data_IF_873789347513
#
_entry.id   IF_873789347513
#
_cell.length_a   1.000
_cell.length_b   1.000
_cell.length_c   1.000
_cell.angle_alpha   90.00
_cell.angle_beta   90.00
_cell.angle_gamma   90.00
#
_symmetry.space_group_name_H-M   'P 1'
#
loop_
_entity.id
_entity.type
_entity.pdbx_description
1 polymer ?
#
# COMPACT_ATOMS: atom_id res chain seq x y z
N UNK A 1 -10.68 6.14 -1.39
CA UNK A 1 -10.14 5.59 -2.79
C UNK A 1 -11.18 4.44 -3.06
N UNK A 2 -11.75 4.35 -4.15
CA UNK A 2 -12.35 2.85 -4.36
C UNK A 2 -11.43 1.96 -5.40
N UNK A 3 -11.69 1.08 -4.92
CA UNK A 3 -10.63 -0.56 -4.70
C UNK A 3 -11.68 -1.63 -5.97
N UNK A 4 -11.33 -2.02 -6.62
CA UNK A 4 -12.07 -3.11 -6.97
C UNK A 4 -11.77 -4.61 -6.19
N UNK A 5 -10.52 -5.15 -5.80
CA UNK A 5 -10.16 -5.96 -4.97
C UNK A 5 -8.94 -6.59 -6.07
N UNK A 6 -9.01 -8.02 -5.55
CA UNK A 6 -7.68 -8.77 -6.46
C UNK A 6 -6.62 -8.05 -6.94
N UNK A 7 -5.85 -7.66 -5.92
CA UNK A 7 -4.58 -7.13 -6.02
C UNK A 7 -4.86 -6.06 -7.05
N UNK A 8 -6.21 -5.21 -7.01
CA UNK A 8 -5.84 -3.88 -7.21
C UNK A 8 -5.15 -2.94 -6.88
N UNK A 9 -3.95 -2.25 -7.70
CA UNK A 9 -2.75 -2.00 -7.47
C UNK A 9 -3.13 -0.57 -7.58
N UNK A 10 -3.00 0.56 -6.67
CA UNK A 10 -2.82 2.20 -7.13
C UNK A 10 -1.45 2.62 -6.92
N UNK A 11 -0.68 3.45 -7.50
CA UNK A 11 -0.05 4.55 -7.13
C UNK A 11 -0.75 5.57 -6.70
N UNK A 12 -0.21 5.73 -5.28
CA UNK A 12 -0.21 7.22 -4.42
C UNK A 12 0.67 7.58 -4.02
N UNK A 13 1.90 7.67 -5.09
CA UNK A 13 2.96 8.54 -4.97
C UNK A 13 2.87 10.78 -5.26
N UNK A 14 1.65 10.60 -5.95
CA UNK A 14 1.35 12.44 -5.88
C UNK A 14 0.86 12.71 -4.70
N UNK A 15 -0.29 11.53 -4.37
CA UNK A 15 -1.26 12.22 -3.07
C UNK A 15 -0.33 11.95 -2.09
N UNK A 16 0.79 11.79 -1.85
CA UNK A 16 1.80 11.60 -0.62
C UNK A 16 2.41 12.50 -0.54
N UNK A 17 3.11 13.06 -2.34
CA UNK A 17 4.07 14.24 -2.05
C UNK A 17 2.94 15.31 -2.08
N UNK A 18 1.71 14.99 -2.05
CA UNK A 18 1.03 16.93 -2.17
C UNK A 18 1.09 16.78 -0.78
N UNK A 19 0.72 15.58 0.21
CA UNK A 19 0.20 15.90 1.71
C UNK A 19 1.72 16.58 2.15
N UNK A 20 3.26 16.28 1.75
CA UNK A 20 4.05 16.53 1.54
C UNK A 20 4.16 17.98 1.43
N UNK A 21 3.69 18.28 0.40
CA UNK A 21 4.12 20.09 0.22
C UNK A 21 3.22 20.75 1.17
N UNK A 22 1.97 20.18 1.15
CA UNK A 22 0.98 21.11 1.94
C UNK A 22 1.22 21.36 3.64
N UNK A 23 1.82 20.15 4.50
CA UNK A 23 2.47 20.53 5.82
C UNK A 23 3.30 21.31 5.51
N UNK A 24 4.02 22.09 4.92
CA UNK A 24 4.63 22.82 5.02
C UNK A 24 5.86 22.31 6.02
N UNK A 25 6.39 21.12 6.35
CA UNK A 25 7.82 20.63 7.06
C UNK A 25 8.25 20.27 5.69
N UNK A 26 9.68 20.78 6.13
CA UNK A 26 10.82 21.04 4.52
C UNK A 26 11.24 19.56 5.30
N UNK A 27 11.73 18.84 5.87
CA UNK A 27 12.57 17.45 6.06
C UNK A 27 12.16 16.79 7.07
N UNK A 28 12.24 15.47 6.89
CA UNK A 28 11.26 14.12 7.85
C UNK A 28 10.99 13.20 7.96
N UNK A 29 9.85 12.38 7.96
CA UNK A 29 9.55 11.26 7.74
C UNK A 29 7.95 11.82 7.56
N UNK A 30 7.67 10.57 6.48
CA UNK A 30 6.33 10.39 5.90
C UNK A 30 5.90 8.58 6.20
N UNK A 31 5.01 8.51 6.90
CA UNK A 31 4.70 7.21 7.10
C UNK A 31 2.88 7.07 6.47
N UNK A 32 3.13 6.18 5.99
CA UNK A 32 1.29 5.78 5.21
C UNK A 32 1.35 4.57 5.81
N UNK A 33 -0.30 4.48 5.92
CA UNK A 33 -0.94 3.39 7.04
C UNK A 33 -2.03 3.27 6.19
N UNK A 34 -2.97 1.98 5.97
CA UNK A 34 -3.71 1.79 5.63
C UNK A 34 -4.35 0.87 6.53
N UNK A 35 -5.43 1.19 7.39
CA UNK A 35 -6.36 0.10 7.88
C UNK A 35 -6.96 -0.58 7.46
N UNK A 36 -7.03 -1.73 8.16
CA UNK A 36 -8.03 -3.11 7.64
C UNK A 36 -6.73 -3.79 7.15
N UNK A 37 -7.39 -5.01 7.22
CA UNK A 37 -6.68 -6.51 7.09
C UNK A 37 -6.65 -7.45 5.87
N UNK A 38 -7.11 -6.18 4.65
CA UNK A 38 -6.97 -7.30 3.69
C UNK A 38 -6.08 -6.05 2.43
N UNK A 39 -5.78 -5.02 2.99
CA UNK A 39 -4.69 -4.10 1.81
C UNK A 39 -3.83 -3.94 2.49
N UNK A 40 -2.36 -3.43 1.86
CA UNK A 40 -1.19 -3.40 1.98
C UNK A 40 -0.83 -2.01 1.07
N UNK A 41 0.36 -1.57 1.79
CA UNK A 41 1.19 -0.65 0.74
C UNK A 41 2.59 -0.75 1.37
N UNK A 42 3.32 -0.86 -0.16
CA UNK A 42 4.47 -0.73 -0.72
C UNK A 42 5.20 -0.05 -1.09
N UNK A 43 6.08 -0.12 -1.54
CA UNK A 43 6.62 0.55 -3.14
C UNK A 43 7.29 -0.70 -4.04
N UNK A 44 6.98 -0.28 -5.23
CA UNK A 44 7.17 -0.88 -6.31
C UNK A 44 7.51 0.07 -7.57
N UNK A 45 8.70 -0.07 -9.11
CA UNK A 45 8.22 0.27 -9.80
C UNK A 45 6.58 -0.18 -10.69
N UNK A 46 6.08 0.99 -11.00
CA UNK A 46 4.73 1.29 -11.17
C UNK A 46 4.78 1.17 -12.93
N UNK A 47 4.93 -0.06 -13.30
CA UNK A 47 4.96 -0.83 -14.68
C UNK A 47 4.09 -1.77 -14.98
N UNK A 48 3.56 -1.84 -15.84
CA UNK A 48 2.62 -3.09 -16.39
C UNK A 48 2.99 -4.40 -15.76
N UNK A 49 3.95 -4.58 -16.33
CA UNK A 49 5.32 -5.48 -16.01
C UNK A 49 5.36 -6.21 -14.88
N UNK A 50 5.85 -5.42 -13.77
CA UNK A 50 6.06 -5.51 -12.59
C UNK A 50 4.69 -5.82 -11.37
N UNK A 51 3.92 -5.29 -12.09
CA UNK A 51 2.07 -5.24 -11.51
C UNK A 51 1.89 -6.57 -11.53
N UNK A 52 2.14 -7.09 -13.12
CA UNK A 52 1.47 -8.36 -13.40
C UNK A 52 2.39 -9.34 -12.92
N UNK A 53 3.96 -9.20 -12.36
CA UNK A 53 4.46 -9.96 -12.04
C UNK A 53 4.20 -10.06 -10.48
N UNK A 54 3.76 -9.39 -9.93
CA UNK A 54 3.63 -9.38 -8.79
C UNK A 54 2.69 -10.11 -8.48
N UNK A 55 1.79 -9.79 -8.87
CA UNK A 55 0.01 -11.04 -8.94
C UNK A 55 0.45 -12.19 -8.84
N UNK A 56 1.46 -12.40 -10.14
CA UNK A 56 1.74 -13.72 -10.23
C UNK A 56 2.47 -14.33 -9.04
N UNK A 57 3.51 -13.87 -8.52
CA UNK A 57 4.06 -14.18 -7.55
C UNK A 57 3.17 -14.74 -6.17
N UNK A 58 2.01 -13.42 -5.93
CA UNK A 58 0.97 -13.69 -4.75
C UNK A 58 0.79 -14.97 -4.95
N UNK A 59 -0.21 -15.02 -6.21
CA UNK A 59 -0.79 -16.24 -6.60
C UNK A 59 0.01 -17.45 -6.60
N UNK A 60 0.91 -17.57 -6.78
CA UNK A 60 2.14 -18.59 -6.85
C UNK A 60 2.48 -19.28 -4.69
N UNK A 61 2.34 -18.04 -4.08
CA UNK A 61 2.59 -17.77 -2.63
C UNK A 61 1.67 -18.36 -1.71
N UNK A 62 0.44 -17.74 -2.46
CA UNK A 62 -0.97 -17.42 -1.59
C UNK A 62 -1.70 -17.68 -2.42
N UNK A 63 -1.99 -18.54 -3.04
CA UNK A 63 -3.05 -19.36 -4.05
C UNK A 63 -4.41 -18.83 -3.65
N UNK A 64 -5.53 -19.14 -4.18
CA UNK A 64 -6.91 -18.55 -3.91
C UNK A 64 -7.40 -19.52 -3.49
N UNK A 65 -6.98 -20.76 -4.44
CA UNK A 65 -7.99 -22.07 -4.71
C UNK A 65 -7.57 -23.23 -3.24
N UNK A 66 -6.94 -22.95 -2.41
CA UNK A 66 -6.05 -23.79 -1.68
C UNK A 66 -7.08 -23.24 -0.44
N UNK A 67 -7.54 -24.33 0.78
CA UNK A 67 -8.31 -23.91 1.92
C UNK A 67 -7.44 -23.20 2.76
N UNK A 68 -8.40 -22.70 3.61
CA UNK A 68 -8.06 -21.16 4.08
C UNK A 68 -8.96 -21.38 5.66
N UNK A 69 -7.77 -21.55 6.78
CA UNK A 69 -8.93 -21.60 8.38
C UNK A 69 -9.77 -20.67 8.31
N UNK A 70 -9.65 -19.23 8.02
CA UNK A 70 -10.20 -18.31 8.28
C UNK A 70 -11.88 -18.59 6.90
N UNK A 71 -11.66 -19.01 5.98
CA UNK A 71 -13.08 -19.66 5.33
C UNK A 71 -14.06 -20.21 5.78
N UNK A 72 -13.12 -21.42 6.92
CA UNK A 72 -13.98 -22.38 7.32
C UNK A 72 -14.78 -21.78 8.93
N UNK A 73 -14.53 -21.02 9.25
CA UNK A 73 -15.02 -19.87 10.41
C UNK A 73 -16.15 -18.99 10.58
N UNK A 74 -15.75 -18.13 9.03
CA UNK A 74 -16.28 -16.78 8.29
C UNK A 74 -17.06 -17.20 7.07
N UNK A 75 -16.66 -17.79 6.44
CA UNK A 75 -17.28 -18.23 4.95
C UNK A 75 -17.47 -16.85 4.17
N UNK A 76 -16.45 -16.05 4.14
CA UNK A 76 -16.56 -15.10 3.28
C UNK A 76 -15.62 -15.08 1.79
N UNK A 77 -14.39 -16.58 2.51
CA UNK A 77 -13.68 -17.13 1.12
C UNK A 77 -12.53 -16.06 1.05
N UNK A 78 -11.91 -14.78 1.92
CA UNK A 78 -11.11 -14.28 1.75
C UNK A 78 -9.77 -14.66 2.45
N UNK A 79 -9.50 -15.33 2.70
CA UNK A 79 -8.59 -16.15 3.76
C UNK A 79 -7.60 -15.81 2.90
N UNK A 80 -6.71 -15.99 1.89
CA UNK A 80 -6.11 -15.88 1.06
C UNK A 80 -5.57 -14.11 1.06
N UNK A 81 -6.68 -13.17 1.25
CA UNK A 81 -6.26 -11.82 0.83
C UNK A 81 -6.16 -11.15 2.21
N UNK A 82 -6.42 -11.82 3.46
CA UNK A 82 -4.98 -11.59 4.86
C UNK A 82 -4.02 -11.95 4.94
N UNK A 83 -4.07 -13.35 4.44
CA UNK A 83 -2.38 -13.61 4.60
C UNK A 83 -1.77 -12.92 3.71
N UNK A 84 -2.22 -12.57 2.46
CA UNK A 84 -1.10 -11.58 1.02
C UNK A 84 -1.22 -10.15 1.87
N UNK A 85 -1.87 -9.83 2.39
CA UNK A 85 -2.20 -8.18 3.25
C UNK A 85 -0.99 -8.33 4.38
N UNK A 86 -0.81 -9.18 5.07
CA UNK A 86 -0.22 -9.56 6.20
C UNK A 86 1.20 -9.40 5.67
N UNK A 87 1.49 -10.48 5.03
CA UNK A 87 2.59 -10.71 4.09
C UNK A 87 3.60 -9.38 3.48
N UNK A 88 2.69 -8.33 2.95
CA UNK A 88 3.38 -6.92 2.60
C UNK A 88 3.41 -6.02 3.28
N UNK A 89 2.28 -6.16 4.38
CA UNK A 89 2.31 -5.29 5.39
C UNK A 89 1.39 -3.78 5.11
N UNK A 90 0.66 -3.20 6.09
CA UNK A 90 -0.09 -2.30 5.87
C UNK A 90 0.45 -0.83 6.35
N UNK A 91 1.60 -0.61 5.65
CA UNK A 91 2.28 0.82 6.24
C UNK A 91 3.93 0.79 5.87
N UNK A 92 4.57 1.81 5.13
CA UNK A 92 5.77 2.01 5.01
C UNK A 92 6.35 3.52 5.32
N UNK A 93 7.40 3.64 5.43
CA UNK A 93 8.00 5.32 6.49
C UNK A 93 8.80 5.51 4.90
N UNK A 94 8.72 6.68 4.34
CA UNK A 94 9.59 7.58 3.74
C UNK A 94 10.57 8.52 4.01
N UNK A 95 11.46 9.11 3.89
CA UNK A 95 12.12 10.39 4.55
C UNK A 95 11.64 10.77 3.31
N UNK A 96 11.90 12.42 3.52
CA UNK A 96 11.98 13.57 2.68
C UNK A 96 13.08 14.17 2.84
N UNK A 97 13.42 15.11 1.76
CA UNK A 97 13.89 16.62 1.94
C UNK A 97 14.08 17.59 1.29
N UNK A 98 13.77 18.49 1.80
CA UNK A 98 13.31 20.11 1.38
C UNK A 98 12.17 19.40 0.49
N UNK A 99 10.76 19.17 1.00
CA UNK A 99 9.67 18.71 0.37
C UNK A 99 9.78 17.58 -0.28
N UNK A 100 10.97 17.01 -0.94
CA UNK A 100 11.31 16.26 -1.98
C UNK A 100 11.32 14.39 -1.20
N UNK A 101 10.29 13.62 -1.64
CA UNK A 101 10.34 12.30 -1.00
C UNK A 101 11.78 11.47 -1.86
N UNK A 102 12.55 11.15 -0.72
CA UNK A 102 13.64 10.65 -1.05
C UNK A 102 13.56 8.96 -1.91
N UNK A 103 12.72 8.83 -2.81
CA UNK A 103 12.19 7.33 -3.51
C UNK A 103 13.56 7.39 -4.68
N UNK A 104 13.99 6.31 -4.85
CA UNK A 104 14.21 5.72 -6.26
C UNK A 104 14.13 6.14 -7.29
N UNK A 105 14.48 6.59 -8.39
CA UNK A 105 14.14 6.51 -10.08
C UNK A 105 12.93 6.18 -10.38
N UNK A 106 12.85 4.82 -10.33
CA UNK A 106 11.35 4.28 -10.49
C UNK A 106 10.35 3.98 -9.78
N UNK A 107 11.18 4.04 -8.14
CA UNK A 107 10.30 3.78 -7.10
C UNK A 107 9.03 4.39 -6.38
N UNK A 108 7.81 4.06 -6.72
CA UNK A 108 6.35 4.46 -6.33
C UNK A 108 5.78 3.99 -5.10
N UNK A 109 5.03 4.85 -4.25
CA UNK A 109 4.85 4.36 -3.24
C UNK A 109 3.14 4.02 -4.43
N UNK A 110 2.47 2.54 -3.69
CA UNK A 110 1.38 2.05 -4.33
C UNK A 110 0.85 1.42 -2.91
N UNK A 111 -0.80 1.48 -2.96
CA UNK A 111 -1.86 1.13 -2.03
C UNK A 111 -2.61 -0.71 -2.90
N UNK A 112 -2.51 -1.35 -2.37
CA UNK A 112 -2.94 -3.08 -3.02
C UNK A 112 -4.06 -3.39 -2.18
N UNK A 113 -5.16 -3.66 -2.62
CA UNK A 113 -6.45 -3.82 -2.83
C UNK A 113 -6.41 -5.44 -2.84
N UNK A 114 -5.83 -6.66 -1.86
CA UNK A 114 -6.20 -7.75 -2.36
C UNK A 114 -7.88 -8.66 -1.66
N UNK A 115 -8.71 -7.79 -0.98
CA UNK A 115 -9.52 -8.38 -0.71
C UNK A 115 -10.43 -8.73 -2.20
N UNK A 116 -11.37 -9.80 -1.97
CA UNK A 116 -12.15 -10.54 -3.47
C UNK A 116 -13.39 -9.76 -3.44
N UNK A 117 -13.36 -8.60 -3.10
CA UNK A 117 -15.02 -7.79 -3.34
C UNK A 117 -13.87 -5.98 -3.48
N UNK A 118 -14.94 -5.23 -3.98
CA UNK A 118 -14.88 -3.82 -4.09
C UNK A 118 -14.96 -3.19 -2.78
N UNK A 119 -13.96 -2.14 -2.48
CA UNK A 119 -13.95 -1.63 -1.09
C UNK A 119 -13.65 0.01 -1.58
N UNK A 120 -14.14 0.69 -0.32
CA UNK A 120 -13.92 1.93 -0.26
C UNK A 120 -13.05 2.00 0.83
N UNK A 121 -11.29 2.39 0.47
CA UNK A 121 -10.59 2.39 1.71
C UNK A 121 -10.18 3.93 1.95
N UNK A 122 -9.83 4.21 2.76
CA UNK A 122 -8.90 5.27 3.23
C UNK A 122 -7.88 4.81 4.27
N UNK A 123 -6.78 6.13 3.54
CA UNK A 123 -5.54 5.52 4.25
C UNK A 123 -5.05 6.75 4.98
N UNK A 124 -3.97 6.58 5.44
CA UNK A 124 -3.58 8.13 6.54
C UNK A 124 -2.36 8.18 6.01
N UNK A 125 -1.77 9.56 6.26
CA UNK A 125 -0.55 10.05 6.02
C UNK A 125 -0.56 10.98 6.94
N UNK A 126 0.86 10.31 7.44
CA UNK A 126 1.41 11.17 8.87
C UNK A 126 2.63 11.73 8.70
N UNK A 127 2.78 12.71 8.96
CA UNK A 127 3.79 13.80 8.74
C UNK A 127 4.89 13.85 9.97
N UNK A 128 6.23 13.77 10.20
CA UNK A 128 6.55 14.25 11.39
C UNK A 128 8.17 14.75 10.55
N UNK A 129 7.97 15.54 11.25
CA UNK A 129 9.03 16.36 10.56
C UNK A 129 10.28 17.40 11.92
N UNK A 130 11.48 17.44 11.36
CA UNK A 130 12.39 18.22 13.03
C UNK A 130 13.18 19.25 12.31
N UNK A 131 12.91 20.07 10.94
CA UNK A 131 13.54 20.83 10.41
C UNK A 131 12.38 21.90 9.74
N UNK A 132 11.65 22.89 10.95
CA UNK A 132 10.89 23.94 10.68
C UNK A 132 12.16 25.19 10.93
N UNK A 133 11.98 25.51 9.70
CA UNK A 133 13.33 26.62 9.27
C UNK A 133 12.18 27.92 9.22
N UNK A 134 11.87 28.88 9.54
CA UNK A 134 11.16 30.57 9.63
C UNK A 134 10.91 30.60 8.16
#
# INVERSE_FOLDING_TARGET
MNTKGDGDCHNITPEVEQAVRDSGVRSGLVTIFIPGSTAAVTTLEFEEGVVNDLAGAMERLIPKNIPYQHDERWQDRNGYSHVRAALMGPSLTVPFVNGGLQLGRWQQIVLIDFDNRSRNRQYLINILGGDRHP
#
